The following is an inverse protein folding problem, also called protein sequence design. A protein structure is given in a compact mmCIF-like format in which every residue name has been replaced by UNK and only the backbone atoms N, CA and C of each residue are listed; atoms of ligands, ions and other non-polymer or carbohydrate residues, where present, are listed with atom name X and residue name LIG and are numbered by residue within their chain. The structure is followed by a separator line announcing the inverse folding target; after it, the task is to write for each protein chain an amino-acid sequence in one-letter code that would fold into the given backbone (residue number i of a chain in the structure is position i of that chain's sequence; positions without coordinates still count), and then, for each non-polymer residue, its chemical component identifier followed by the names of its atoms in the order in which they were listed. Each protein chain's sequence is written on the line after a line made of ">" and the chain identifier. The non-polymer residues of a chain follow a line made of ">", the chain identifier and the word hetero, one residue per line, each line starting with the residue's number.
data_IF_350706520040
#
_entry.id   IF_350706520040
#
_cell.length_a   1.000
_cell.length_b   1.000
_cell.length_c   1.000
_cell.angle_alpha   90.00
_cell.angle_beta   90.00
_cell.angle_gamma   90.00
#
_symmetry.space_group_name_H-M   'P 1'
#
loop_
_entity.id
_entity.type
_entity.pdbx_description
1 polymer ?
#
# COMPACT_ATOMS: atom_id res chain seq x y z
N UNK A 1 24.60 10.95 66.99
CA UNK A 1 24.82 10.57 65.85
C UNK A 1 23.74 11.67 64.59
N UNK A 2 25.30 12.03 64.38
CA UNK A 2 25.53 12.89 63.16
C UNK A 2 24.05 12.66 61.60
N UNK A 3 23.23 13.63 61.62
CA UNK A 3 22.80 13.30 60.47
C UNK A 3 23.02 14.14 59.09
N UNK A 4 23.77 13.08 58.35
CA UNK A 4 24.31 13.62 56.81
C UNK A 4 23.54 13.93 56.12
N UNK A 5 22.46 14.96 55.67
CA UNK A 5 21.89 15.33 55.02
C UNK A 5 22.76 15.44 53.54
N UNK A 6 22.28 14.58 53.12
CA UNK A 6 22.52 14.21 51.64
C UNK A 6 22.33 15.43 50.90
N UNK A 7 23.71 16.34 49.98
CA UNK A 7 23.23 17.46 49.18
C UNK A 7 22.14 16.79 48.39
N UNK A 8 21.05 18.29 48.30
CA UNK A 8 20.35 18.12 46.69
C UNK A 8 20.61 17.74 45.52
N UNK A 9 20.61 16.78 44.67
CA UNK A 9 20.99 16.30 43.66
C UNK A 9 20.04 16.92 42.31
N UNK A 10 20.10 17.13 41.41
CA UNK A 10 19.70 18.45 40.32
C UNK A 10 18.75 16.76 39.62
N UNK A 11 17.26 17.32 39.21
CA UNK A 11 16.60 16.44 38.78
C UNK A 11 16.51 15.38 37.92
N UNK A 12 17.38 15.94 36.99
CA UNK A 12 17.85 15.12 35.79
C UNK A 12 18.75 13.83 36.57
N UNK A 13 19.79 14.51 37.42
CA UNK A 13 21.20 13.37 37.84
C UNK A 13 20.02 11.92 38.66
N UNK A 14 18.60 12.99 39.82
CA UNK A 14 17.62 11.94 40.05
C UNK A 14 17.13 10.65 38.83
N UNK A 15 16.76 11.72 38.51
CA UNK A 15 15.80 10.84 37.29
C UNK A 15 16.68 9.46 36.67
N UNK A 16 18.12 10.05 36.31
CA UNK A 16 18.68 8.96 35.38
C UNK A 16 19.39 8.00 36.94
N UNK A 17 19.41 7.99 37.86
CA UNK A 17 19.73 7.67 38.91
C UNK A 17 18.38 6.20 38.92
N UNK A 18 17.49 6.62 39.41
CA UNK A 18 16.16 6.34 39.49
C UNK A 18 16.14 5.24 38.31
N UNK A 19 16.20 5.47 36.90
CA UNK A 19 16.09 4.70 35.83
C UNK A 19 17.26 3.46 35.75
N UNK A 20 18.76 3.76 36.14
CA UNK A 20 19.17 2.94 36.28
C UNK A 20 19.07 1.88 37.41
N UNK A 21 18.40 1.95 38.19
CA UNK A 21 18.02 0.92 39.44
C UNK A 21 17.10 0.37 39.18
N UNK A 22 16.50 0.67 38.55
CA UNK A 22 14.98 -0.38 37.47
C UNK A 22 15.58 -1.41 36.51
N UNK A 23 15.36 -2.74 36.77
CA UNK A 23 15.83 -3.98 35.98
C UNK A 23 14.37 -3.51 34.91
N UNK A 24 15.09 -4.25 33.91
CA UNK A 24 13.88 -4.05 32.36
C UNK A 24 13.12 -5.10 32.72
N UNK A 25 12.18 -5.44 32.47
CA UNK A 25 11.24 -6.89 32.64
C UNK A 25 11.61 -7.72 31.10
N UNK A 26 12.37 -8.89 31.29
CA UNK A 26 12.64 -9.66 30.52
C UNK A 26 12.13 -10.76 29.93
N UNK A 27 11.06 -11.12 31.14
CA UNK A 27 9.82 -11.92 30.59
C UNK A 27 8.94 -11.64 29.23
N UNK A 28 8.76 -12.50 28.73
CA UNK A 28 8.09 -12.71 27.54
C UNK A 28 6.56 -13.40 27.13
N UNK A 29 5.62 -13.25 26.73
CA UNK A 29 4.87 -13.79 26.42
C UNK A 29 3.96 -13.75 25.60
N UNK A 30 3.73 -14.49 24.67
CA UNK A 30 2.54 -15.06 23.30
C UNK A 30 1.11 -14.91 23.42
N UNK A 31 0.70 -13.82 23.40
CA UNK A 31 -0.90 -13.14 23.46
C UNK A 31 -1.59 -13.35 22.38
N UNK A 32 -3.10 -13.38 22.03
CA UNK A 32 -4.06 -13.21 21.15
C UNK A 32 -3.70 -11.79 20.04
N UNK A 33 -4.06 -11.41 19.18
CA UNK A 33 -3.74 -10.03 18.48
C UNK A 33 -5.23 -9.28 19.56
N UNK A 34 -6.15 -10.15 19.91
CA UNK A 34 -7.06 -9.42 20.55
C UNK A 34 -6.85 -9.04 21.85
N UNK A 35 -5.78 -9.93 22.81
CA UNK A 35 -5.07 -8.98 24.12
C UNK A 35 -3.93 -8.23 23.87
N UNK A 36 -4.12 -8.08 22.40
CA UNK A 36 -2.01 -7.26 22.40
C UNK A 36 -2.54 -5.80 22.97
N UNK A 37 -3.51 -4.75 23.03
CA UNK A 37 -4.09 -4.13 22.91
C UNK A 37 -3.52 -3.40 24.46
N UNK A 38 -2.21 -2.41 24.69
CA UNK A 38 -1.78 -1.94 25.85
C UNK A 38 -0.44 -2.79 26.09
N UNK A 39 0.34 -3.49 25.34
CA UNK A 39 1.10 -4.64 25.45
C UNK A 39 2.38 -3.77 25.42
N UNK A 40 3.21 -4.03 25.49
CA UNK A 40 4.55 -3.24 24.55
C UNK A 40 5.22 -4.77 23.94
N UNK A 41 5.39 -4.31 23.21
CA UNK A 41 6.63 -5.95 21.91
C UNK A 41 7.76 -5.74 22.23
N UNK A 42 7.16 -6.75 23.06
CA UNK A 42 9.21 -7.88 23.06
C UNK A 42 10.41 -7.25 22.02
N UNK A 43 9.79 -7.75 20.70
CA UNK A 43 10.77 -7.71 19.67
C UNK A 43 9.74 -6.61 18.50
N UNK A 44 10.55 -6.13 17.53
CA UNK A 44 10.35 -5.51 16.40
C UNK A 44 9.34 -6.46 15.21
N UNK A 45 8.51 -5.81 14.96
CA UNK A 45 7.02 -6.20 14.55
C UNK A 45 7.21 -6.18 13.18
N UNK A 46 7.30 -7.19 12.38
CA UNK A 46 7.83 -6.82 10.58
C UNK A 46 6.32 -7.39 9.72
N UNK A 47 6.60 -6.88 8.75
CA UNK A 47 5.54 -7.16 7.45
C UNK A 47 5.88 -8.63 6.97
N UNK A 48 5.07 -9.26 6.96
CA UNK A 48 5.31 -10.59 6.52
C UNK A 48 5.11 -10.10 4.63
N UNK A 49 4.13 -9.84 4.17
CA UNK A 49 3.25 -9.39 2.45
C UNK A 49 4.00 -7.67 2.59
N UNK A 50 3.61 -7.42 0.99
CA UNK A 50 3.95 -6.39 0.51
C UNK A 50 2.19 -5.51 0.88
N UNK A 51 1.76 -4.38 1.08
CA UNK A 51 0.43 -4.02 0.33
C UNK A 51 0.55 -2.88 -0.36
N UNK A 52 -0.11 -2.90 -0.93
CA UNK A 52 -0.83 -3.90 -1.99
C UNK A 52 0.13 -4.57 -2.17
N UNK A 53 -0.24 -6.17 -2.55
CA UNK A 53 0.13 -7.29 -2.93
C UNK A 53 0.29 -7.34 -4.44
N UNK A 54 0.22 -6.36 -5.18
CA UNK A 54 -0.35 -6.80 -6.74
C UNK A 54 -0.28 -5.12 -7.32
N UNK A 55 -0.26 -4.63 -8.48
CA UNK A 55 -0.30 -3.74 -8.92
C UNK A 55 -2.13 -3.19 -9.01
N UNK A 56 -2.43 -2.52 -8.45
CA UNK A 56 -3.94 -2.22 -8.64
C UNK A 56 -4.13 -0.56 -9.23
N UNK A 57 -5.50 -0.69 -9.20
CA UNK A 57 -6.25 0.29 -10.09
C UNK A 57 -6.13 1.50 -8.58
N UNK A 58 -6.00 2.39 -9.14
CA UNK A 58 -5.57 3.82 -8.38
C UNK A 58 -7.27 4.72 -8.14
N UNK A 59 -7.53 4.57 -9.35
CA UNK A 59 -9.01 5.14 -10.55
C UNK A 59 -9.97 4.51 -10.66
N UNK A 60 -11.04 4.71 -10.71
CA UNK A 60 -11.87 4.19 -11.91
C UNK A 60 -11.94 4.61 -13.58
N UNK A 61 -11.57 3.65 -14.02
CA UNK A 61 -11.37 4.04 -15.91
C UNK A 61 -11.32 3.00 -16.26
N UNK A 62 -10.51 2.90 -16.96
CA UNK A 62 -9.93 1.58 -18.47
C UNK A 62 -8.96 1.57 -18.42
N UNK A 63 -8.12 -0.27 -18.07
CA UNK A 63 -6.93 -0.39 -18.16
C UNK A 63 -6.61 -0.36 -19.41
N UNK A 64 -4.91 -0.46 -20.23
CA UNK A 64 -4.95 -0.21 -21.30
C UNK A 64 -3.28 -0.07 -20.96
N UNK A 65 -2.41 -0.55 -22.44
CA UNK A 65 -1.28 -0.39 -22.74
C UNK A 65 -0.61 0.88 -23.31
N UNK A 66 -0.39 1.41 -22.54
CA UNK A 66 0.07 2.84 -22.75
C UNK A 66 0.63 3.03 -23.59
N UNK A 67 1.92 2.24 -24.11
CA UNK A 67 2.48 1.99 -25.47
C UNK A 67 2.06 1.92 -26.79
N UNK A 68 0.47 1.18 -26.52
CA UNK A 68 -0.25 0.81 -27.47
C UNK A 68 -0.58 2.30 -27.91
N UNK A 69 -1.42 3.09 -26.84
CA UNK A 69 -2.53 4.26 -26.68
C UNK A 69 -1.15 5.59 -27.52
N UNK A 70 0.02 5.62 -26.96
CA UNK A 70 0.95 6.75 -27.59
C UNK A 70 1.01 6.17 -28.94
N UNK A 71 1.21 4.87 -29.84
CA UNK A 71 1.68 4.52 -31.29
C UNK A 71 0.08 5.19 -31.95
N UNK A 72 -0.73 5.12 -31.66
CA UNK A 72 -2.34 5.35 -31.65
C UNK A 72 -3.02 6.53 -31.08
N UNK A 73 -2.77 7.38 -31.01
CA UNK A 73 -3.85 8.51 -30.25
C UNK A 73 -4.82 8.35 -30.88
N UNK A 74 -6.07 8.81 -29.87
CA UNK A 74 -7.66 8.79 -30.26
C UNK A 74 -7.77 7.07 -31.14
N UNK A 75 -7.20 5.77 -30.66
CA UNK A 75 -7.77 4.89 -31.37
C UNK A 75 -9.06 4.27 -30.55
N UNK A 76 -9.97 3.91 -30.80
CA UNK A 76 -10.57 2.83 -30.28
C UNK A 76 -10.63 1.46 -29.87
N UNK A 77 -10.59 1.72 -28.86
CA UNK A 77 -10.29 0.14 -27.82
C UNK A 77 -11.69 -0.23 -27.35
N UNK A 78 -11.34 -1.59 -27.90
CA UNK A 78 -12.62 -2.51 -27.32
C UNK A 78 -12.76 -2.87 -25.86
N UNK A 79 -13.73 -2.85 -24.94
CA UNK A 79 -13.98 -2.99 -23.31
C UNK A 79 -14.70 -4.48 -24.06
N UNK A 80 -13.47 -5.66 -23.23
CA UNK A 80 -13.73 -6.81 -23.48
C UNK A 80 -14.06 -7.27 -22.11
N UNK A 81 -14.36 -6.33 -20.82
CA UNK A 81 -14.82 -7.21 -19.86
C UNK A 81 -14.14 -5.80 -18.72
N UNK A 82 -14.53 -6.61 -17.03
CA UNK A 82 -14.28 -5.02 -16.06
C UNK A 82 -13.90 -6.32 -15.03
N UNK A 83 -12.97 -5.48 -14.23
CA UNK A 83 -12.12 -5.61 -13.46
C UNK A 83 -12.69 -4.90 -12.20
N UNK A 84 -12.95 -5.37 -11.00
CA UNK A 84 -13.27 -4.62 -9.32
C UNK A 84 -12.32 -5.37 -8.64
N UNK A 85 -12.28 -4.45 -7.27
CA UNK A 85 -11.58 -4.88 -6.02
C UNK A 85 -12.05 -6.90 -5.59
N UNK A 86 -11.40 -7.32 -5.59
CA UNK A 86 -11.73 -8.98 -5.23
C UNK A 86 -12.00 -9.79 -6.58
N UNK A 87 -12.13 -9.33 -7.95
CA UNK A 87 -12.54 -9.43 -8.63
C UNK A 87 -11.61 -9.55 -10.00
N UNK A 88 -10.86 -10.00 -10.20
CA UNK A 88 -9.51 -9.63 -11.40
C UNK A 88 -10.36 -10.11 -12.20
N UNK A 89 -10.04 -9.18 -13.58
CA UNK A 89 -9.82 -10.15 -15.09
C UNK A 89 -9.20 -10.90 -15.49
N UNK A 90 -9.60 -12.33 -15.90
CA UNK A 90 -9.31 -13.37 -15.79
C UNK A 90 -8.91 -13.78 -17.33
N UNK A 91 -9.39 -12.76 -18.50
CA UNK A 91 -8.88 -12.95 -19.70
C UNK A 91 -8.35 -12.91 -20.64
N UNK A 92 -8.17 -13.34 -21.48
CA UNK A 92 -6.60 -13.00 -22.37
C UNK A 92 -7.54 -11.21 -22.88
N UNK A 93 -6.38 -11.04 -23.16
CA UNK A 93 -6.43 -9.13 -23.43
C UNK A 93 -5.45 -9.22 -24.56
N UNK A 94 -6.01 -8.68 -25.95
CA UNK A 94 -5.44 -8.54 -27.08
C UNK A 94 -5.07 -7.11 -27.59
N UNK A 95 -4.30 -6.71 -28.36
CA UNK A 95 -4.38 -5.51 -28.88
C UNK A 95 -5.44 -4.74 -29.48
N UNK A 96 -5.88 -3.68 -29.12
CA UNK A 96 -7.00 -2.94 -29.02
C UNK A 96 -8.24 -2.93 -28.04
N UNK A 97 -7.68 -3.62 -27.46
CA UNK A 97 -8.48 -4.36 -26.28
C UNK A 97 -8.25 -2.85 -24.88
N UNK A 98 -9.31 -2.78 -23.90
CA UNK A 98 -9.32 -2.50 -22.95
C UNK A 98 -10.44 -3.02 -21.83
N UNK A 99 -10.19 -3.22 -20.51
CA UNK A 99 -11.16 -3.34 -19.46
C UNK A 99 -11.43 -2.37 -18.81
N UNK A 100 -12.67 -2.05 -18.36
CA UNK A 100 -13.21 -1.41 -17.30
C UNK A 100 -12.70 -1.53 -16.13
N UNK A 101 -12.16 -1.20 -15.13
CA UNK A 101 -11.46 -1.24 -14.04
C UNK A 101 -11.87 -0.33 -12.68
N UNK A 102 -12.04 -0.77 -12.17
CA UNK A 102 -12.70 -0.13 -10.88
C UNK A 102 -11.47 0.22 -9.58
N UNK A 103 -11.12 0.83 -9.05
CA UNK A 103 -10.35 1.43 -8.03
C UNK A 103 -10.53 0.34 -6.82
N UNK A 104 -8.70 -0.14 -6.80
CA UNK A 104 -8.42 -1.59 -6.08
C UNK A 104 -8.76 -2.67 -6.99
N UNK A 105 -8.91 -2.38 -7.73
CA UNK A 105 -8.70 -4.11 -9.06
C UNK A 105 -7.49 -4.22 -9.10
N UNK A 106 -7.38 -5.59 -8.90
CA UNK A 106 -6.04 -6.13 -9.70
C UNK A 106 -5.25 -5.85 -11.03
N UNK A 107 -4.30 -4.88 -11.50
CA UNK A 107 -4.43 -4.81 -12.89
C UNK A 107 -4.01 -6.03 -13.79
N UNK A 108 -4.59 -6.31 -15.13
CA UNK A 108 -4.08 -7.45 -15.66
C UNK A 108 -2.97 -7.12 -16.26
N UNK A 109 -1.70 -8.40 -16.44
CA UNK A 109 -0.77 -8.19 -16.61
C UNK A 109 -0.31 -7.62 -18.24
N UNK A 110 -1.03 -7.51 -19.04
CA UNK A 110 -1.34 -7.02 -20.57
C UNK A 110 -1.70 -5.11 -20.38
N UNK A 111 -1.56 -4.95 -19.03
CA UNK A 111 -2.07 -3.44 -19.17
C UNK A 111 -1.28 -2.80 -17.83
N UNK A 112 -0.50 -1.53 -18.48
CA UNK A 112 0.20 -0.73 -17.51
C UNK A 112 0.06 0.41 -16.89
N UNK A 113 -1.39 0.77 -17.39
CA UNK A 113 -1.71 2.25 -16.97
C UNK A 113 -3.41 1.93 -16.72
N UNK A 114 -3.30 3.13 -16.35
CA UNK A 114 -5.36 3.29 -15.92
C UNK A 114 -5.90 4.36 -16.37
N UNK A 115 -6.70 4.34 -17.83
CA UNK A 115 -7.38 6.09 -18.25
C UNK A 115 -8.29 6.50 -17.30
N UNK A 116 -8.40 7.64 -16.97
CA UNK A 116 -9.72 8.11 -16.17
C UNK A 116 -11.02 8.06 -16.46
N UNK A 117 -12.10 7.63 -16.20
CA UNK A 117 -13.27 7.91 -17.00
C UNK A 117 -13.73 9.01 -17.10
N UNK A 118 -13.15 10.70 -16.43
CA UNK A 118 -13.28 11.29 -17.00
C UNK A 118 -12.72 11.91 -18.39
N UNK A 119 -11.47 11.05 -18.54
CA UNK A 119 -10.44 11.71 -19.91
C UNK A 119 -10.87 10.54 -21.08
N UNK A 120 -11.54 10.03 -21.01
CA UNK A 120 -12.87 8.79 -21.95
C UNK A 120 -13.85 9.13 -22.61
N UNK A 121 -14.15 8.72 -23.51
CA UNK A 121 -15.65 8.82 -24.15
C UNK A 121 -16.21 7.08 -24.95
N UNK A 122 -16.54 6.83 -24.25
CA UNK A 122 -17.33 5.72 -23.87
C UNK A 122 -18.46 5.53 -25.03
N UNK A 123 -18.37 4.51 -25.94
CA UNK A 123 -20.25 4.58 -26.66
C UNK A 123 -20.17 3.00 -27.17
N UNK A 124 -21.17 2.88 -26.26
CA UNK A 124 -21.19 1.07 -26.61
C UNK A 124 -20.52 -0.02 -25.87
N UNK A 125 -19.99 -0.94 -26.32
CA UNK A 125 -18.58 -1.85 -25.83
C UNK A 125 -17.35 -1.29 -26.60
N UNK A 126 -17.10 0.24 -26.63
CA UNK A 126 -16.02 0.68 -27.15
C UNK A 126 -15.40 2.16 -26.98
N UNK A 127 -13.76 2.45 -26.23
CA UNK A 127 -13.81 3.92 -25.42
C UNK A 127 -12.43 4.27 -26.47
N UNK A 128 -12.53 5.60 -26.43
CA UNK A 128 -11.50 6.65 -27.04
C UNK A 128 -11.14 6.62 -25.97
N UNK A 129 -9.94 7.60 -25.90
CA UNK A 129 -8.90 7.56 -24.45
C UNK A 129 -8.42 9.13 -25.16
N UNK A 130 -8.71 10.12 -24.44
CA UNK A 130 -8.22 11.45 -24.83
C UNK A 130 -7.09 11.60 -24.50
N UNK A 131 -6.73 11.16 -22.90
CA UNK A 131 -5.23 11.62 -22.39
C UNK A 131 -4.45 10.77 -22.99
N UNK A 132 -3.29 11.49 -22.46
CA UNK A 132 -1.71 10.89 -22.80
C UNK A 132 -1.43 10.08 -21.66
N UNK A 133 -1.01 9.72 -21.68
CA UNK A 133 -0.68 8.42 -20.46
C UNK A 133 1.13 8.32 -20.58
N UNK A 134 1.54 7.71 -19.38
CA UNK A 134 2.73 7.43 -19.12
C UNK A 134 2.70 5.57 -18.42
N UNK A 135 3.38 5.23 -18.99
CA UNK A 135 3.48 3.73 -18.00
C UNK A 135 2.96 4.12 -16.54
N UNK A 136 2.93 2.66 -15.87
CA UNK A 136 2.64 3.12 -14.54
C UNK A 136 1.44 4.50 -14.13
N UNK A 137 0.63 5.23 -15.15
CA UNK A 137 -0.17 5.81 -14.35
C UNK A 137 -1.20 5.75 -14.04
N UNK A 138 -1.76 6.11 -13.00
CA UNK A 138 -2.80 5.86 -12.03
C UNK A 138 -3.03 4.16 -11.53
N UNK A 139 -1.97 4.09 -11.26
CA UNK A 139 -1.37 2.14 -10.64
C UNK A 139 -0.83 2.56 -9.19
N UNK A 140 -1.27 1.38 -8.38
CA UNK A 140 -0.75 1.68 -6.86
C UNK A 140 0.20 0.35 -7.19
N UNK A 141 1.49 0.23 -6.57
CA UNK A 141 2.72 -0.43 -6.83
C UNK A 141 2.62 -1.58 -5.57
N UNK A 142 2.98 -2.80 -6.10
CA UNK A 142 3.35 -3.59 -4.67
C UNK A 142 3.98 -2.80 -3.28
N UNK A 143 3.73 -3.35 -2.48
CA UNK A 143 4.66 -2.59 -1.20
C UNK A 143 3.91 -1.17 -1.18
N UNK A 144 3.62 -0.09 -1.75
CA UNK A 144 3.15 1.46 -1.34
C UNK A 144 3.01 1.80 -0.51
N UNK A 145 2.25 1.07 0.42
CA UNK A 145 1.54 1.37 1.68
C UNK A 145 2.29 0.29 2.88
N UNK A 146 2.63 -0.42 2.49
CA UNK A 146 3.67 -1.45 3.09
C UNK A 146 4.37 -2.20 2.39
N UNK A 147 6.08 -2.37 2.83
CA UNK A 147 6.83 -3.10 2.35
C UNK A 147 6.73 -4.65 2.85
N UNK A 148 7.42 -5.70 2.62
CA UNK A 148 7.57 -6.78 3.39
C UNK A 148 9.11 -6.15 3.96
N UNK A 149 8.76 -6.89 4.93
CA UNK A 149 10.06 -6.79 5.77
C UNK A 149 9.89 -5.09 6.80
N UNK A 150 8.95 -3.93 6.00
CA UNK A 150 9.39 -3.23 6.82
C UNK A 150 8.24 -3.00 8.25
N UNK A 151 9.29 -2.47 8.89
CA UNK A 151 8.79 -2.40 11.07
C UNK A 151 7.39 -1.78 10.99
N UNK A 152 6.62 -2.41 11.26
CA UNK A 152 5.21 -2.35 11.76
C UNK A 152 5.55 -1.63 13.66
N UNK A 153 5.83 -2.12 13.72
CA UNK A 153 5.52 -1.96 15.47
C UNK A 153 7.43 -2.08 16.27
N UNK A 154 7.93 -1.02 16.42
CA UNK A 154 9.03 -1.04 17.66
C UNK A 154 8.66 -1.92 18.53
N UNK A 155 10.26 -2.33 19.37
CA UNK A 155 10.54 -2.61 20.37
C UNK A 155 10.46 -1.62 21.26
#
# INVERSE_FOLDING_TARGET
>A
MSNQRTAPIPIDQARSQLLASIDMISTTEIVSLDDACGRIAAENITSLIDLPRTYNAAVDGYGVDSAELAAAPHKLFKIIGVARAGHPFDGVIGVGEAIEIYTGAVMPSAHDSVAMKADCSRTGDTVVIKAKLSKARNMRQPGENLDKREIIITK
#
